data_IF_005140915170
#
_entry.id   IF_005140915170
#
_cell.length_a   1.000
_cell.length_b   1.000
_cell.length_c   1.000
_cell.angle_alpha   90.00
_cell.angle_beta   90.00
_cell.angle_gamma   90.00
#
_symmetry.space_group_name_H-M   'P 1'
#
loop_
_entity.id
_entity.type
_entity.pdbx_description
1 polymer ?
#
# COMPACT_ATOMS: atom_id res chain seq x y z
N UNK A 1 -73.89 -40.18 24.40
CA UNK A 1 -73.41 -38.93 24.57
C UNK A 1 -72.20 -38.78 24.67
N UNK A 2 -70.89 -38.49 24.06
CA UNK A 2 -69.57 -37.89 23.80
C UNK A 2 -68.11 -39.44 24.81
N UNK A 3 -67.80 -39.92 23.75
CA UNK A 3 -66.52 -39.44 23.23
C UNK A 3 -64.98 -39.42 24.51
N UNK A 4 -64.14 -40.46 24.25
CA UNK A 4 -63.02 -40.24 24.64
C UNK A 4 -62.10 -39.56 24.98
N UNK A 5 -61.28 -39.70 26.01
CA UNK A 5 -59.89 -39.12 26.14
C UNK A 5 -59.04 -39.45 25.33
N UNK A 6 -58.15 -38.35 25.59
CA UNK A 6 -56.49 -38.14 24.79
C UNK A 6 -56.04 -36.91 25.94
N UNK A 7 -54.96 -37.32 27.05
CA UNK A 7 -54.18 -36.84 27.78
C UNK A 7 -52.91 -36.06 26.84
N UNK A 8 -52.17 -34.88 26.72
CA UNK A 8 -51.92 -33.80 25.80
C UNK A 8 -50.28 -34.12 26.74
N UNK A 9 -49.55 -34.83 26.17
CA UNK A 9 -48.25 -34.80 26.52
C UNK A 9 -47.43 -33.85 25.40
N UNK A 10 -47.08 -32.81 26.00
CA UNK A 10 -46.47 -31.91 25.29
C UNK A 10 -44.87 -32.00 25.12
N UNK A 11 -44.10 -32.73 24.29
CA UNK A 11 -43.01 -32.49 23.76
C UNK A 11 -42.39 -30.80 23.54
N UNK A 12 -41.19 -30.95 24.69
CA UNK A 12 -40.13 -30.19 25.00
C UNK A 12 -39.18 -29.78 23.98
N UNK A 13 -38.65 -29.51 22.81
CA UNK A 13 -37.37 -29.51 22.58
C UNK A 13 -35.91 -28.65 23.07
N UNK A 14 -34.92 -29.04 23.12
CA UNK A 14 -34.07 -28.78 24.17
C UNK A 14 -33.81 -27.62 23.48
N UNK A 15 -33.13 -27.18 24.96
CA UNK A 15 -32.40 -25.62 24.24
C UNK A 15 -31.28 -25.31 23.46
N UNK A 16 -31.46 -24.49 22.86
CA UNK A 16 -30.08 -24.02 21.67
C UNK A 16 -29.15 -23.88 22.88
N UNK A 17 -27.66 -24.40 22.38
CA UNK A 17 -26.78 -24.29 23.77
C UNK A 17 -25.77 -22.72 22.45
N UNK A 18 -25.69 -21.72 23.22
CA UNK A 18 -25.09 -20.63 22.62
C UNK A 18 -23.77 -21.89 21.97
N UNK A 19 -23.79 -21.38 20.66
CA UNK A 19 -22.46 -21.60 19.16
C UNK A 19 -21.32 -21.18 20.39
N UNK A 20 -20.41 -21.75 21.33
CA UNK A 20 -19.31 -21.42 22.08
C UNK A 20 -18.26 -21.06 20.90
N UNK A 21 -17.62 -20.18 20.60
CA UNK A 21 -16.58 -19.94 19.76
C UNK A 21 -15.60 -21.02 19.48
N UNK A 22 -15.94 -21.68 18.64
CA UNK A 22 -15.15 -22.79 18.39
C UNK A 22 -13.28 -22.78 18.28
N UNK A 23 -12.77 -23.11 18.99
CA UNK A 23 -11.06 -22.02 19.02
C UNK A 23 -10.72 -23.05 18.01
N UNK A 24 -9.96 -22.89 16.86
CA UNK A 24 -9.27 -23.12 15.49
C UNK A 24 -8.48 -24.41 15.76
N UNK A 25 -9.21 -25.35 14.60
CA UNK A 25 -8.43 -26.92 15.32
C UNK A 25 -6.94 -26.69 14.64
N UNK A 26 -5.87 -27.00 15.16
CA UNK A 26 -4.66 -27.09 14.69
C UNK A 26 -4.40 -27.79 13.70
N UNK A 27 -4.07 -26.90 12.35
CA UNK A 27 -3.55 -26.99 11.11
C UNK A 27 -4.30 -26.58 9.55
N UNK A 28 -5.78 -25.79 10.29
CA UNK A 28 -6.44 -25.29 9.10
C UNK A 28 -5.60 -24.14 9.15
N UNK A 29 -5.43 -23.54 7.71
CA UNK A 29 -4.59 -22.29 7.27
C UNK A 29 -5.79 -21.35 7.50
N UNK A 30 -5.16 -20.30 8.34
CA UNK A 30 -6.04 -18.66 8.93
C UNK A 30 -6.98 -17.96 7.50
N UNK A 31 -7.67 -17.43 7.47
CA UNK A 31 -8.48 -16.83 6.52
C UNK A 31 -7.93 -16.03 6.01
N UNK A 32 -8.10 -15.56 4.34
CA UNK A 32 -7.60 -14.43 3.51
C UNK A 32 -7.83 -13.54 4.66
N UNK A 33 -9.24 -13.15 4.09
CA UNK A 33 -9.72 -12.21 4.91
C UNK A 33 -9.72 -11.93 6.62
N UNK A 34 -9.39 -10.72 7.08
CA UNK A 34 -10.01 -10.80 8.70
C UNK A 34 -11.17 -10.02 8.94
N UNK A 35 -11.48 -9.00 10.30
CA UNK A 35 -12.13 -8.42 10.29
C UNK A 35 -12.38 -6.84 8.94
N UNK A 36 -13.77 -6.32 9.56
CA UNK A 36 -14.34 -5.66 8.74
C UNK A 36 -14.15 -4.39 9.26
N UNK A 37 -13.73 -3.45 8.15
CA UNK A 37 -13.28 -2.08 8.42
C UNK A 37 -14.72 -1.24 9.48
N UNK A 38 -15.06 -0.66 10.59
CA UNK A 38 -15.93 0.04 11.13
C UNK A 38 -16.19 1.20 10.28
N UNK A 39 -17.77 1.91 10.25
CA UNK A 39 -18.17 2.71 9.40
C UNK A 39 -16.99 4.34 9.78
N UNK A 40 -16.90 4.50 10.89
CA UNK A 40 -15.70 5.27 11.08
C UNK A 40 -14.46 5.17 10.12
N UNK A 41 -13.61 4.26 10.40
CA UNK A 41 -12.37 3.77 8.79
C UNK A 41 -13.01 3.84 7.74
N UNK A 42 -14.29 3.62 7.42
CA UNK A 42 -14.28 3.36 6.28
C UNK A 42 -14.81 4.66 5.68
N UNK A 43 -15.57 5.64 6.52
CA UNK A 43 -15.49 7.11 6.03
C UNK A 43 -14.10 7.84 6.08
N UNK A 44 -13.57 7.45 6.65
CA UNK A 44 -11.84 8.04 6.75
C UNK A 44 -11.14 7.75 5.61
N UNK A 45 -11.00 6.69 5.01
CA UNK A 45 -10.84 5.60 3.70
C UNK A 45 -11.32 6.45 2.72
N UNK A 46 -12.44 7.11 2.32
CA UNK A 46 -13.71 8.12 1.99
C UNK A 46 -12.70 9.40 1.61
N UNK A 47 -12.47 9.82 2.80
CA UNK A 47 -12.01 11.36 2.98
C UNK A 47 -10.52 11.23 2.62
N UNK A 48 -9.68 10.21 2.76
CA UNK A 48 -8.47 10.54 2.54
C UNK A 48 -8.23 10.02 0.90
N UNK A 49 -9.03 8.77 0.34
CA UNK A 49 -8.74 8.85 -0.92
C UNK A 49 -9.82 9.56 -2.52
N UNK A 50 -10.73 9.88 -1.94
CA UNK A 50 -11.89 11.15 -2.36
C UNK A 50 -11.09 12.83 -2.31
N UNK A 51 -10.84 12.96 -1.06
CA UNK A 51 -10.44 14.81 -0.67
C UNK A 51 -9.20 15.05 -1.47
N UNK A 52 -8.13 14.52 -1.87
CA UNK A 52 -6.85 14.79 -2.32
C UNK A 52 -7.23 14.21 -3.61
N UNK A 53 -7.84 13.32 -4.17
CA UNK A 53 -8.16 13.42 -5.59
C UNK A 53 -9.05 14.98 -6.08
N UNK A 54 -10.06 14.87 -5.23
CA UNK A 54 -10.51 16.75 -5.68
C UNK A 54 -9.88 18.02 -5.58
N UNK A 55 -8.76 17.58 -4.55
CA UNK A 55 -7.59 18.53 -4.72
C UNK A 55 -6.92 18.85 -5.70
N UNK A 56 -6.51 17.84 -6.03
CA UNK A 56 -5.63 17.26 -7.41
C UNK A 56 -6.70 18.19 -8.82
N UNK A 57 -8.00 17.84 -8.93
CA UNK A 57 -8.60 18.35 -9.66
C UNK A 57 -9.15 19.70 -9.90
N UNK A 58 -9.18 20.22 -8.57
CA UNK A 58 -9.58 21.84 -8.06
C UNK A 58 -7.62 22.49 -8.24
N UNK A 59 -6.79 21.93 -8.52
CA UNK A 59 -5.32 22.41 -9.35
C UNK A 59 -5.59 22.86 -10.74
N UNK A 60 -6.21 22.20 -11.45
CA UNK A 60 -6.26 22.34 -12.84
C UNK A 60 -6.95 23.39 -13.38
N UNK A 61 -8.08 24.48 -13.18
CA UNK A 61 -8.51 26.00 -12.80
C UNK A 61 -7.20 26.44 -12.16
N UNK A 62 -6.57 26.39 -10.77
CA UNK A 62 -6.22 27.02 -10.00
C UNK A 62 -4.61 27.23 -10.27
N UNK A 63 -4.09 26.99 -10.91
CA UNK A 63 -2.50 26.61 -11.16
C UNK A 63 -2.34 27.62 -12.11
N UNK A 64 -3.77 28.54 -12.73
CA UNK A 64 -3.24 29.70 -13.47
C UNK A 64 -3.33 30.72 -12.74
N UNK A 65 -2.91 31.43 -11.71
CA UNK A 65 -3.02 32.78 -10.57
C UNK A 65 -2.71 32.11 -9.26
N UNK A 66 -3.09 31.32 -8.57
CA UNK A 66 -3.33 31.17 -6.98
C UNK A 66 -2.59 30.57 -6.41
N UNK A 67 -1.58 31.43 -5.41
CA UNK A 67 -1.05 30.12 -4.05
C UNK A 67 -0.05 29.29 -4.51
N UNK A 68 0.32 28.94 -5.55
CA UNK A 68 1.70 28.32 -6.23
C UNK A 68 3.16 29.00 -6.13
N UNK A 69 3.20 28.90 -4.85
CA UNK A 69 5.05 29.82 -4.54
C UNK A 69 6.11 28.66 -4.82
N UNK A 70 7.20 28.99 -4.84
CA UNK A 70 8.68 27.87 -4.77
C UNK A 70 8.78 27.30 -3.65
N UNK A 71 8.31 27.70 -2.52
CA UNK A 71 8.52 27.27 -1.32
C UNK A 71 7.35 26.54 -0.80
N UNK A 72 6.32 26.15 -1.87
CA UNK A 72 5.43 25.01 -1.79
C UNK A 72 5.47 23.62 -2.72
N UNK A 73 6.29 24.26 -3.39
CA UNK A 73 6.79 22.66 -4.82
C UNK A 73 8.13 22.61 -3.72
N UNK A 74 8.77 23.13 -2.89
CA UNK A 74 9.96 22.96 -2.67
C UNK A 74 9.56 21.47 -1.21
N UNK A 75 8.20 22.08 -0.69
CA UNK A 75 7.39 21.33 0.18
C UNK A 75 7.18 20.02 0.17
N UNK A 76 6.37 20.23 -0.73
CA UNK A 76 5.54 19.44 -1.62
C UNK A 76 7.15 18.44 -2.03
N UNK A 77 7.87 18.53 -3.12
CA UNK A 77 8.39 17.74 -3.37
C UNK A 77 9.59 16.85 -2.19
N UNK A 78 9.79 17.69 -1.27
CA UNK A 78 9.93 16.81 -0.01
C UNK A 78 9.19 15.57 0.77
N UNK A 79 8.37 16.21 1.25
CA UNK A 79 7.23 14.97 1.58
C UNK A 79 6.97 14.03 0.73
N UNK A 80 6.68 14.43 -0.61
CA UNK A 80 6.43 13.59 -1.58
C UNK A 80 7.70 12.61 -1.63
N UNK A 81 8.65 13.03 -1.48
CA UNK A 81 10.16 12.25 -1.45
C UNK A 81 10.45 11.14 -0.55
N UNK A 82 9.65 11.80 0.94
CA UNK A 82 10.42 10.85 2.27
C UNK A 82 9.21 9.92 2.13
N UNK A 83 7.84 10.11 2.04
CA UNK A 83 6.59 9.62 1.82
C UNK A 83 6.62 8.34 0.84
N UNK A 84 7.36 8.67 -0.27
CA UNK A 84 7.34 7.53 -1.55
C UNK A 84 8.53 6.52 -0.98
N UNK A 85 9.61 6.88 -0.75
CA UNK A 85 10.57 6.12 -0.43
C UNK A 85 10.24 5.74 0.83
N UNK A 86 9.37 5.64 2.24
CA UNK A 86 9.28 5.42 3.14
C UNK A 86 8.29 4.23 2.48
N UNK A 87 6.99 4.43 1.65
CA UNK A 87 7.07 3.18 0.86
C UNK A 87 7.61 2.12 0.77
N UNK A 88 8.64 2.90 -0.44
CA UNK A 88 8.90 1.58 -1.61
C UNK A 88 10.00 1.21 -0.79
N UNK A 89 11.14 1.66 0.27
CA UNK A 89 12.58 1.23 0.82
C UNK A 89 12.23 0.65 2.00
N UNK A 90 10.93 1.30 2.86
CA UNK A 90 10.54 0.78 3.97
C UNK A 90 9.35 -0.55 3.70
N UNK A 91 7.88 0.06 3.25
CA UNK A 91 6.74 -0.75 3.55
C UNK A 91 6.95 -1.86 2.58
N UNK A 92 8.22 -1.48 1.50
CA UNK A 92 7.27 -2.62 0.00
C UNK A 92 9.37 -3.70 0.18
N UNK A 93 10.16 -2.79 0.00
CA UNK A 93 11.71 -4.01 -0.38
C UNK A 93 11.84 -4.18 1.13
N UNK A 94 11.61 -3.92 2.43
CA UNK A 94 12.03 -4.37 3.54
C UNK A 94 10.79 -4.81 4.61
N UNK A 95 9.91 -4.31 4.81
CA UNK A 95 9.21 -4.99 5.76
C UNK A 95 8.41 -5.75 4.57
N UNK A 96 8.08 -5.84 3.71
CA UNK A 96 7.09 -7.13 2.49
C UNK A 96 8.18 -8.46 2.41
N UNK A 97 9.02 -7.71 1.62
CA UNK A 97 10.11 -8.56 0.96
C UNK A 97 11.49 -8.95 1.79
N UNK A 98 11.74 -8.33 2.33
CA UNK A 98 12.81 -8.50 3.14
C UNK A 98 14.39 -8.43 2.76
N UNK A 99 14.29 -7.72 2.09
CA UNK A 99 15.12 -7.15 0.75
C UNK A 99 16.72 -6.87 0.88
N UNK A 100 16.84 -6.51 2.42
CA UNK A 100 17.37 -6.24 3.47
C UNK A 100 16.95 -6.32 4.62
N UNK A 101 17.97 -6.16 5.21
CA UNK A 101 18.54 -6.02 7.36
C UNK A 101 18.77 -4.88 7.38
N UNK A 102 17.98 -4.27 8.46
CA UNK A 102 18.02 -2.91 8.79
C UNK A 102 18.30 -2.75 10.33
N UNK A 103 18.98 -1.77 10.73
CA UNK A 103 19.28 -1.08 12.08
C UNK A 103 17.98 -0.88 12.83
N UNK A 104 17.57 -1.23 14.00
CA UNK A 104 16.46 -0.78 14.77
C UNK A 104 16.05 0.46 14.77
N UNK A 105 16.54 1.74 14.59
CA UNK A 105 16.22 3.03 14.19
C UNK A 105 15.78 3.20 12.96
N UNK A 106 16.45 2.51 11.69
CA UNK A 106 16.51 2.39 10.41
C UNK A 106 15.18 2.53 10.40
N UNK A 107 14.56 0.86 10.41
CA UNK A 107 13.20 0.53 10.29
C UNK A 107 12.48 1.33 11.15
N UNK A 108 12.18 1.89 11.94
CA UNK A 108 11.21 3.11 12.66
C UNK A 108 10.85 3.76 11.67
N UNK A 109 12.20 4.99 11.48
CA UNK A 109 12.48 5.74 10.11
C UNK A 109 11.58 5.13 9.59
N UNK A 110 11.80 4.16 8.60
CA UNK A 110 11.12 4.20 7.21
C UNK A 110 9.58 3.70 7.15
N UNK A 111 9.46 3.07 8.36
CA UNK A 111 7.82 3.06 8.89
C UNK A 111 7.24 3.94 9.08
N UNK A 112 7.73 5.31 9.96
CA UNK A 112 7.19 6.43 9.92
C UNK A 112 7.58 7.04 8.57
N UNK A 113 8.41 7.13 8.01
CA UNK A 113 8.58 7.70 6.52
C UNK A 113 7.10 6.68 5.65
N UNK A 114 7.20 5.77 5.35
CA UNK A 114 5.50 5.04 4.99
C UNK A 114 4.42 5.83 4.98
N UNK A 115 4.47 5.97 6.36
CA UNK A 115 3.45 6.40 7.03
C UNK A 115 2.89 7.84 6.52
N UNK A 116 3.43 8.76 6.27
CA UNK A 116 3.73 10.13 5.71
C UNK A 116 2.60 10.03 4.25
N UNK A 117 3.19 8.86 4.01
CA UNK A 117 2.61 8.69 2.43
C UNK A 117 1.33 8.64 2.15
N UNK A 118 0.39 8.25 3.85
CA UNK A 118 -1.35 8.44 3.87
C UNK A 118 -1.99 7.15 3.16
N UNK A 119 -1.12 6.16 2.77
CA UNK A 119 -1.43 4.68 2.25
C UNK A 119 -2.23 3.74 3.03
N UNK A 120 -2.59 3.88 4.23
CA UNK A 120 -2.91 2.83 5.32
C UNK A 120 -1.12 2.60 5.94
N UNK A 121 -1.74 2.01 7.36
CA UNK A 121 -0.76 1.93 8.21
C UNK A 121 0.42 0.67 7.20
N UNK A 122 1.60 0.43 8.10
CA UNK A 122 2.53 -0.37 7.45
C UNK A 122 2.02 -1.70 7.62
N UNK A 123 0.89 -1.51 8.97
CA UNK A 123 0.40 -3.31 8.50
C UNK A 123 -1.04 -3.40 7.80
N UNK A 124 -1.61 -2.51 7.94
CA UNK A 124 -2.33 -2.56 6.26
C UNK A 124 -1.82 -2.97 5.45
N UNK A 125 -0.54 -1.68 4.51
CA UNK A 125 -0.45 -1.80 3.47
C UNK A 125 0.63 -3.23 3.16
N UNK A 126 1.38 -3.75 4.38
CA UNK A 126 2.26 -4.94 3.94
C UNK A 126 1.53 -6.25 4.27
N UNK A 127 0.43 -6.16 4.73
CA UNK A 127 -0.62 -7.62 4.63
C UNK A 127 -1.56 -7.24 3.07
N UNK A 128 -1.99 -6.03 2.98
CA UNK A 128 -2.01 -6.18 1.61
C UNK A 128 -1.39 -6.39 0.40
N UNK A 129 -0.10 -5.99 0.83
CA UNK A 129 1.08 -6.44 -0.04
C UNK A 129 1.47 -7.91 -0.16
N UNK A 130 1.79 -8.32 0.94
CA UNK A 130 2.07 -9.88 1.04
C UNK A 130 1.04 -10.48 0.61
N UNK A 131 -0.21 -10.35 0.30
CA UNK A 131 -1.10 -11.06 -0.09
C UNK A 131 -1.74 -11.04 -1.58
N UNK A 132 -1.11 -9.60 -2.49
CA UNK A 132 -1.17 -9.55 -3.17
C UNK A 132 0.39 -10.30 -4.28
N UNK A 133 0.64 -10.39 -3.66
CA UNK A 133 1.89 -11.09 -4.36
C UNK A 133 1.97 -12.50 -4.51
N UNK A 134 0.94 -13.08 -3.19
CA UNK A 134 0.40 -14.74 -3.02
C UNK A 134 -0.58 -14.75 -4.08
N UNK A 135 -1.31 -14.24 -4.26
CA UNK A 135 -2.51 -14.14 -5.29
C UNK A 135 -2.68 -13.35 -6.49
N UNK A 136 -1.08 -12.47 -6.80
CA UNK A 136 -1.66 -11.94 -7.95
C UNK A 136 -2.03 -11.73 -9.43
N UNK A 137 -3.13 -11.44 -9.45
CA UNK A 137 -3.74 -11.50 -10.73
C UNK A 137 -4.25 -12.77 -10.44
N UNK A 138 -5.42 -13.59 -9.84
CA UNK A 138 -5.96 -14.20 -9.45
C UNK A 138 -7.02 -14.14 -8.41
N UNK A 139 -7.75 -15.04 -8.20
CA UNK A 139 -8.74 -14.61 -6.67
C UNK A 139 -8.04 -14.77 -5.82
N UNK A 140 -8.80 -13.45 -5.13
CA UNK A 140 -7.66 -13.63 -3.64
C UNK A 140 -6.70 -12.43 -3.90
N UNK A 141 -6.44 -11.84 -4.71
CA UNK A 141 -5.60 -10.76 -5.07
C UNK A 141 -6.63 -9.66 -4.68
N UNK A 142 -6.10 -8.39 -3.82
CA UNK A 142 -7.10 -7.10 -3.53
C UNK A 142 -7.47 -6.34 -4.67
N UNK A 143 -6.07 -6.32 -5.70
CA UNK A 143 -6.08 -5.16 -6.66
C UNK A 143 -5.92 -5.39 -7.82
N UNK A 144 -6.29 -6.28 -8.45
CA UNK A 144 -5.64 -7.30 -9.55
C UNK A 144 -6.55 -6.43 -10.38
N UNK A 145 -6.05 -6.26 -11.95
CA UNK A 145 -6.88 -5.61 -12.71
C UNK A 145 -7.70 -7.23 -13.26
N UNK A 146 -7.45 -7.96 -13.03
CA UNK A 146 -7.77 -8.84 -14.25
C UNK A 146 -9.18 -9.63 -13.52
N UNK A 147 -9.52 -8.84 -11.71
CA UNK A 147 -10.68 -9.40 -11.26
C UNK A 147 -11.90 -9.84 -12.40
N UNK A 148 -12.54 -9.01 -13.20
CA UNK A 148 -13.62 -8.87 -13.68
C UNK A 148 -13.85 -9.45 -15.39
N UNK A 149 -12.52 -10.57 -15.43
CA UNK A 149 -11.88 -11.45 -16.68
C UNK A 149 -11.76 -10.33 -17.90
N UNK A 150 -11.60 -11.00 -18.86
CA UNK A 150 -10.68 -10.63 -20.54
C UNK A 150 -11.44 -9.84 -21.50
N UNK A 151 -12.56 -9.53 -21.08
CA UNK A 151 -13.58 -8.41 -21.92
C UNK A 151 -13.24 -6.97 -22.12
N UNK A 152 -13.69 -6.02 -23.44
CA UNK A 152 -13.12 -4.96 -22.98
C UNK A 152 -13.68 -4.11 -21.67
N UNK A 153 -15.38 -4.85 -21.49
CA UNK A 153 -15.90 -3.97 -20.12
C UNK A 153 -14.94 -4.55 -19.31
N UNK A 154 -15.28 -6.12 -18.87
CA UNK A 154 -14.38 -6.44 -17.73
C UNK A 154 -12.94 -5.66 -17.55
N UNK A 155 -11.57 -5.43 -18.52
CA UNK A 155 -10.90 -4.88 -18.53
C UNK A 155 -11.20 -3.37 -18.17
N UNK A 156 -11.64 -2.91 -18.94
CA UNK A 156 -12.23 -1.41 -17.77
C UNK A 156 -12.60 -1.71 -16.30
N UNK A 157 -13.39 -1.89 -16.01
CA UNK A 157 -13.86 -2.00 -14.97
C UNK A 157 -12.55 -2.71 -14.09
N UNK A 158 -11.94 -3.82 -14.53
CA UNK A 158 -10.48 -4.28 -13.66
C UNK A 158 -9.60 -3.25 -13.29
N UNK A 159 -9.62 -2.27 -14.37
CA UNK A 159 -8.19 -0.93 -14.49
C UNK A 159 -8.87 0.24 -13.12
N UNK A 160 -10.27 0.46 -13.18
CA UNK A 160 -10.72 1.48 -12.21
C UNK A 160 -10.43 0.61 -10.70
N UNK A 161 -10.87 -0.94 -10.56
CA UNK A 161 -10.90 -1.48 -9.41
C UNK A 161 -9.57 -1.64 -8.51
N UNK A 162 -8.06 -1.57 -9.58
CA UNK A 162 -6.76 -1.95 -9.21
C UNK A 162 -6.31 -1.19 -8.73
N UNK A 163 -7.16 0.45 -9.77
CA UNK A 163 -6.46 1.89 -9.32
C UNK A 163 -7.21 2.69 -8.06
N UNK A 164 -8.28 2.12 -8.07
CA UNK A 164 -8.96 3.21 -6.36
C UNK A 164 -10.26 1.91 -6.45
N UNK A 165 -11.01 1.29 -6.93
CA UNK A 165 -12.05 0.35 -6.25
C UNK A 165 -11.75 -0.13 -5.11
N UNK A 166 -10.65 -0.92 -5.31
CA UNK A 166 -10.56 -1.86 -4.35
C UNK A 166 -10.11 -1.55 -2.61
N UNK A 167 -9.79 -0.02 -2.52
CA UNK A 167 -10.40 0.67 -1.84
C UNK A 167 -11.36 1.02 -0.39
N UNK A 168 -12.37 0.61 -1.25
CA UNK A 168 -13.43 1.10 -0.60
C UNK A 168 -14.74 -0.69 -0.28
N UNK A 169 -13.75 -1.14 -0.87
CA UNK A 169 -13.97 -2.88 -0.03
C UNK A 169 -13.40 -2.98 1.41
N UNK A 170 -14.65 -2.96 2.47
CA UNK A 170 -14.68 -3.15 3.45
C UNK A 170 -13.36 -4.29 4.79
N UNK A 171 -13.61 -5.25 3.61
CA UNK A 171 -13.04 -6.43 4.01
C UNK A 171 -11.36 -6.29 4.11
N UNK A 172 -11.05 -6.55 5.46
CA UNK A 172 -9.42 -6.23 5.36
C UNK A 172 -9.06 -6.96 5.41
N UNK A 173 -7.48 -7.82 4.87
CA UNK A 173 -6.40 -8.96 4.71
C UNK A 173 -6.38 -9.43 5.95
N UNK A 174 -6.41 -10.61 6.44
CA UNK A 174 -6.11 -11.54 7.73
C UNK A 174 -4.62 -10.96 8.20
N UNK A 175 -4.44 -9.79 9.38
CA UNK A 175 -3.04 -9.86 9.48
C UNK A 175 -2.49 -11.05 10.03
N UNK A 176 -2.99 -11.81 11.45
CA UNK A 176 -2.42 -12.91 11.95
C UNK A 176 -1.94 -14.12 10.44
N UNK A 177 -2.58 -14.05 9.34
CA UNK A 177 -1.85 -14.94 8.08
C UNK A 177 -0.65 -14.20 7.14
N UNK A 178 -1.00 -12.90 7.23
CA UNK A 178 -0.04 -12.25 6.20
C UNK A 178 1.25 -11.58 6.92
N UNK A 179 1.06 -11.07 8.14
CA UNK A 179 2.06 -10.31 8.56
C UNK A 179 2.73 -10.76 10.19
N UNK A 180 2.57 -11.70 10.67
CA UNK A 180 2.84 -12.78 11.92
C UNK A 180 4.26 -12.03 12.80
N UNK A 181 4.85 -11.80 11.85
CA UNK A 181 6.31 -11.02 11.97
C UNK A 181 6.50 -10.20 12.55
N UNK A 182 5.82 -9.51 11.91
CA UNK A 182 5.01 -7.68 12.16
C UNK A 182 3.83 -7.67 13.98
N UNK A 183 3.37 -8.54 13.59
CA UNK A 183 2.57 -8.42 15.33
C UNK A 183 3.82 -8.58 16.20
N UNK A 184 4.54 -9.27 16.18
CA UNK A 184 5.53 -9.61 16.82
C UNK A 184 6.65 -8.55 17.74
N UNK A 185 6.58 -7.49 16.20
CA UNK A 185 7.50 -6.09 16.67
C UNK A 185 6.84 -5.23 17.29
N UNK A 186 7.16 -4.83 18.96
CA UNK A 186 7.00 -3.83 19.25
C UNK A 186 6.74 -2.88 18.91
N UNK A 187 8.30 -2.36 17.85
CA UNK A 187 8.25 -0.75 17.56
C UNK A 187 7.68 -0.35 16.35
N UNK A 188 7.06 -1.69 15.46
CA UNK A 188 6.51 -1.37 14.56
C UNK A 188 4.74 -1.34 14.80
N UNK A 189 4.76 -2.56 15.59
CA UNK A 189 3.09 -2.22 16.10
C UNK A 189 3.11 -0.73 16.72
N UNK A 190 3.85 -0.08 17.41
CA UNK A 190 3.60 1.35 17.99
C UNK A 190 3.33 1.99 17.01
N UNK A 191 4.36 2.23 15.75
CA UNK A 191 4.35 3.09 14.73
C UNK A 191 3.17 2.60 14.21
N UNK A 192 2.76 1.81 13.61
CA UNK A 192 1.00 1.34 13.42
C UNK A 192 -0.01 2.08 13.62
N UNK A 193 0.04 1.80 15.10
CA UNK A 193 -1.34 1.97 15.82
C UNK A 193 -0.86 3.92 16.14
N UNK A 194 0.09 4.45 15.75
CA UNK A 194 0.12 5.73 15.31
C UNK A 194 -0.13 6.05 14.27
N UNK A 195 0.02 5.33 13.36
CA UNK A 195 -0.95 6.15 11.99
C UNK A 195 -1.45 7.27 11.70
N UNK A 196 -2.87 7.71 12.96
CA UNK A 196 -3.11 8.89 12.58
C UNK A 196 -2.79 10.11 12.74
N UNK A 197 -1.46 10.00 14.11
CA UNK A 197 -0.82 11.13 14.24
C UNK A 197 0.36 11.23 12.87
N UNK A 198 0.94 9.89 12.04
CA UNK A 198 1.72 10.63 10.83
C UNK A 198 0.70 11.29 9.65
N UNK A 199 -0.89 10.70 9.72
CA UNK A 199 -1.84 11.44 9.00
C UNK A 199 -1.46 12.75 8.93
N UNK A 200 -2.17 13.34 10.59
CA UNK A 200 -1.45 14.63 11.15
C UNK A 200 -0.71 15.13 10.31
N UNK A 201 0.66 14.41 10.98
CA UNK A 201 2.00 15.33 10.84
C UNK A 201 2.46 15.64 8.97
N UNK A 202 1.45 14.48 8.80
CA UNK A 202 1.64 14.35 6.64
C UNK A 202 1.06 16.07 6.18
N UNK A 203 0.52 16.14 6.97
CA UNK A 203 -0.94 17.71 6.72
C UNK A 203 -0.77 18.82 7.68
N UNK A 204 -0.67 18.97 8.78
CA UNK A 204 -0.34 20.05 9.26
C UNK A 204 1.21 20.50 9.50
N UNK A 205 2.48 19.20 9.45
CA UNK A 205 3.68 20.07 8.80
C UNK A 205 3.98 20.63 7.92
N UNK A 206 3.42 20.69 6.49
CA UNK A 206 3.67 21.44 5.30
C UNK A 206 3.15 22.35 5.85
N UNK A 207 1.94 22.55 5.98
CA UNK A 207 1.16 24.01 6.42
C UNK A 207 2.35 24.98 7.78
N UNK A 208 2.46 23.80 8.62
CA UNK A 208 3.49 24.72 9.63
C UNK A 208 4.63 25.44 9.16
N UNK A 209 5.45 24.76 8.13
CA UNK A 209 6.49 25.18 7.45
C UNK A 209 6.47 26.46 6.67
N UNK A 210 4.82 26.10 5.74
CA UNK A 210 5.12 27.35 4.88
C UNK A 210 4.45 28.26 5.55
N UNK A 211 3.61 28.26 6.61
CA UNK A 211 3.20 29.70 7.76
C UNK A 211 4.54 30.20 8.54
N UNK A 212 5.53 29.31 8.35
CA UNK A 212 6.85 29.83 8.91
C UNK A 212 7.45 30.43 8.02
N UNK A 213 7.53 29.87 6.83
CA UNK A 213 8.50 30.59 5.82
C UNK A 213 8.20 31.47 5.35
N UNK A 214 6.35 32.12 4.81
CA UNK A 214 6.00 33.27 5.02
C UNK A 214 5.76 34.07 5.84
N UNK A 215 5.87 33.66 6.97
CA UNK A 215 5.28 34.39 7.86
C UNK A 215 4.12 35.16 8.08
N UNK A 216 2.76 33.77 7.84
CA UNK A 216 1.75 34.02 6.86
C UNK A 216 0.58 33.01 7.29
N UNK A 217 -1.10 33.59 7.91
CA UNK A 217 -1.57 32.33 7.75
C UNK A 217 -2.01 31.81 5.66
N UNK A 218 -2.09 32.78 5.21
CA UNK A 218 -1.91 32.23 3.57
C UNK A 218 -1.25 31.25 3.08
N UNK A 219 0.34 31.53 3.72
CA UNK A 219 1.28 30.37 3.27
C UNK A 219 1.02 29.24 4.22
N UNK A 220 0.73 29.23 5.24
CA UNK A 220 0.01 28.26 5.69
C UNK A 220 -1.08 27.16 4.87
N UNK A 221 -2.25 28.11 4.83
CA UNK A 221 -3.08 27.66 3.76
C UNK A 221 -2.21 26.63 2.47
N UNK A 222 -1.77 27.37 1.85
CA UNK A 222 -0.74 27.23 0.64
C UNK A 222 0.24 26.20 0.91
N UNK A 223 1.03 25.93 2.13
CA UNK A 223 1.65 24.87 2.38
C UNK A 223 0.58 23.51 2.73
N UNK A 224 -0.51 23.40 3.82
CA UNK A 224 -1.56 22.97 3.49
C UNK A 224 -1.76 21.95 2.35
N UNK A 225 -2.26 22.90 1.32
CA UNK A 225 -2.58 22.32 -0.04
C UNK A 225 -2.41 21.59 -0.33
N UNK A 226 -0.74 22.61 -1.24
CA UNK A 226 -0.04 22.35 -2.18
C UNK A 226 1.03 20.94 -1.25
N UNK A 227 1.24 20.83 -0.26
CA UNK A 227 2.33 19.69 0.17
C UNK A 227 1.37 18.79 1.07
N UNK A 228 0.58 19.07 1.53
CA UNK A 228 -0.29 17.95 1.95
C UNK A 228 -1.41 17.78 1.11
N UNK A 229 -2.33 17.95 0.97
CA UNK A 229 -3.45 17.42 -0.52
C UNK A 229 -3.01 17.19 -1.26
N UNK A 230 -2.50 18.11 -2.36
CA UNK A 230 -2.52 17.42 -3.68
C UNK A 230 -1.44 16.93 -3.94
N UNK A 231 -0.13 17.07 -3.00
CA UNK A 231 1.22 15.95 -3.07
C UNK A 231 0.74 14.64 -2.24
N UNK A 232 -0.52 14.16 -1.81
CA UNK A 232 -1.17 13.47 -1.24
C UNK A 232 -1.49 12.64 -2.42
N UNK A 233 -2.35 13.42 -3.29
CA UNK A 233 -2.97 12.61 -4.63
C UNK A 233 -2.09 12.14 -5.37
N UNK A 234 -1.21 13.33 -5.87
CA UNK A 234 0.24 12.81 -6.66
C UNK A 234 0.61 11.39 -6.15
N UNK A 235 0.89 11.19 -4.86
CA UNK A 235 1.36 10.02 -4.35
C UNK A 235 0.89 9.56 -4.01
N UNK A 236 -0.46 9.42 -4.17
CA UNK A 236 -1.83 7.98 -4.13
C UNK A 236 -1.49 7.35 -6.15
N UNK A 237 -1.79 8.88 -6.16
CA UNK A 237 -2.09 8.30 -7.93
C UNK A 237 -0.75 7.16 -8.03
N UNK A 238 0.60 7.88 -8.55
CA UNK A 238 1.27 7.20 -8.34
C UNK A 238 2.02 6.01 -7.98
N UNK A 239 1.35 5.61 -6.57
CA UNK A 239 1.65 4.56 -6.28
C UNK A 239 0.34 2.87 -6.53
N UNK A 240 -0.68 4.01 -7.25
CA UNK A 240 -2.36 2.81 -7.57
C UNK A 240 -1.84 2.62 -9.13
N UNK A 241 -1.49 3.50 -9.65
CA UNK A 241 -0.90 3.35 -10.99
C UNK A 241 0.34 1.91 -11.26
N UNK A 242 1.09 1.83 -10.29
CA UNK A 242 1.60 0.31 -9.96
C UNK A 242 1.07 -1.15 -10.10
N UNK A 243 -0.27 -0.54 -9.49
CA UNK A 243 -1.58 -1.62 -9.06
C UNK A 243 -2.11 -1.95 -10.58
N UNK A 244 -2.36 -0.74 -11.26
CA UNK A 244 -2.68 -1.09 -12.52
C UNK A 244 -2.61 -1.37 -13.69
N UNK A 245 -1.50 0.05 -14.14
CA UNK A 245 -0.80 0.19 -15.29
C UNK A 245 -0.35 -0.66 -15.39
N UNK A 246 1.37 -1.05 -14.18
CA UNK A 246 1.90 -2.06 -13.71
C UNK A 246 1.51 -3.72 -13.89
N UNK A 247 0.59 -3.74 -14.15
CA UNK A 247 0.17 -5.37 -14.16
C UNK A 247 -0.92 -5.42 -15.62
N UNK A 248 -1.08 -4.43 -16.32
CA UNK A 248 -1.64 -4.41 -17.70
C UNK A 248 -0.58 -4.10 -18.91
N UNK A 249 0.36 -2.95 -18.94
CA UNK A 249 1.12 -2.36 -20.08
C UNK A 249 2.10 -2.17 -19.61
N UNK A 250 3.14 -2.05 -20.66
CA UNK A 250 4.86 -2.14 -20.61
C UNK A 250 5.42 -3.31 -21.11
N UNK A 251 6.43 -3.37 -20.73
CA UNK A 251 7.51 -4.49 -21.58
C UNK A 251 7.50 -6.07 -20.07
N UNK A 252 7.61 -7.00 -20.14
CA UNK A 252 7.43 -8.37 -19.50
C UNK A 252 9.05 -9.17 -20.02
N UNK A 253 10.57 -8.71 -19.71
CA UNK A 253 11.57 -9.18 -20.08
C UNK A 253 12.18 -9.86 -18.89
N UNK A 254 11.49 -10.68 -17.70
CA UNK A 254 11.52 -11.53 -17.16
C UNK A 254 10.07 -12.62 -16.63
N UNK A 255 10.36 -13.65 -16.73
CA UNK A 255 9.28 -14.86 -16.11
C UNK A 255 8.67 -14.44 -15.29
N UNK A 256 7.58 -14.42 -14.65
CA UNK A 256 7.28 -14.55 -13.82
C UNK A 256 5.56 -15.19 -13.71
N UNK A 257 4.63 -15.39 -12.60
CA UNK A 257 3.92 -15.98 -12.69
C UNK A 257 2.47 -15.62 -13.08
N UNK A 258 2.32 -14.41 -13.11
CA UNK A 258 1.51 -12.92 -12.97
C UNK A 258 1.21 -12.15 -14.29
N UNK A 259 0.64 -10.83 -14.18
CA UNK A 259 0.69 -10.24 -15.62
C UNK A 259 1.42 -8.78 -15.05
N UNK A 260 2.27 -8.61 -14.53
CA UNK A 260 3.17 -7.32 -14.26
C UNK A 260 4.56 -7.27 -15.49
N UNK A 261 3.88 -6.04 -15.35
CA UNK A 261 4.82 -5.38 -16.52
C UNK A 261 5.90 -4.48 -16.20
N UNK A 262 6.72 -4.10 -16.65
CA UNK A 262 7.80 -3.55 -16.47
C UNK A 262 7.55 -1.74 -17.53
N UNK A 263 7.41 -0.60 -16.63
CA UNK A 263 6.73 0.63 -17.69
C UNK A 263 7.47 1.76 -16.93
N UNK A 264 8.49 2.07 -18.05
CA UNK A 264 9.34 2.81 -17.63
C UNK A 264 9.08 4.17 -17.42
N UNK A 265 7.61 4.92 -17.84
CA UNK A 265 7.50 6.53 -17.54
C UNK A 265 6.95 6.75 -16.56
N UNK A 266 6.29 5.91 -15.43
CA UNK A 266 6.42 5.60 -13.94
C UNK A 266 7.65 5.44 -13.07
N UNK A 267 8.89 5.15 -13.95
CA UNK A 267 10.05 4.99 -13.18
C UNK A 267 10.87 6.01 -12.22
N UNK A 268 10.75 7.49 -12.24
CA UNK A 268 11.31 8.74 -11.50
C UNK A 268 9.95 8.48 -10.72
N UNK A 269 8.90 9.06 -10.75
CA UNK A 269 7.94 9.55 -10.02
C UNK A 269 7.81 8.13 -8.87
N UNK A 270 7.77 6.73 -9.26
CA UNK A 270 7.57 5.69 -8.49
C UNK A 270 8.61 5.21 -7.92
N UNK A 271 9.89 6.13 -7.93
CA UNK A 271 11.32 6.09 -7.25
C UNK A 271 11.99 4.73 -7.60
N UNK A 272 11.31 4.03 -8.94
CA UNK A 272 12.06 2.22 -9.66
C UNK A 272 11.15 1.34 -9.15
N UNK A 273 9.64 1.82 -8.73
CA UNK A 273 8.45 0.49 -8.53
C UNK A 273 8.01 -0.07 -9.80
N UNK A 274 8.26 0.69 -10.86
CA UNK A 274 7.47 0.70 -12.27
C UNK A 274 8.51 -0.15 -13.18
N UNK A 275 9.45 -0.71 -12.35
CA UNK A 275 10.25 -1.98 -12.87
C UNK A 275 9.32 -3.18 -12.35
N UNK A 276 8.08 -3.31 -12.35
CA UNK A 276 7.29 -4.40 -12.04
C UNK A 276 7.65 -5.74 -12.20
N UNK A 277 7.87 -6.19 -13.45
CA UNK A 277 7.98 -7.48 -14.02
C UNK A 277 8.83 -8.16 -13.29
N UNK A 278 9.97 -7.12 -13.20
CA UNK A 278 11.31 -7.79 -12.44
C UNK A 278 10.80 -8.00 -10.86
N UNK A 279 10.55 -7.31 -10.36
CA UNK A 279 10.28 -7.10 -8.98
C UNK A 279 8.93 -8.63 -8.62
N UNK A 280 8.05 -8.59 -9.23
CA UNK A 280 7.19 -10.14 -9.54
C UNK A 280 8.16 -11.27 -9.82
N UNK A 281 9.34 -11.11 -10.70
CA UNK A 281 9.89 -12.59 -10.88
C UNK A 281 10.88 -12.97 -9.66
N UNK A 282 11.40 -11.45 -9.02
CA UNK A 282 11.90 -11.83 -8.25
C UNK A 282 12.08 -10.52 -6.92
N UNK A 283 10.96 -11.51 -6.12
CA UNK A 283 10.59 -10.18 -5.05
C UNK A 283 11.48 -9.53 -3.73
N UNK A 284 12.41 -10.49 -3.59
CA UNK A 284 13.64 -10.45 -2.89
C UNK A 284 14.53 -9.34 -3.25
N UNK A 285 14.87 -8.85 -4.25
CA UNK A 285 15.91 -8.36 -4.94
C UNK A 285 15.63 -6.80 -4.65
N UNK A 286 16.70 -6.00 -4.23
CA UNK A 286 16.83 -4.94 -3.53
C UNK A 286 16.53 -3.78 -4.21
N UNK A 287 16.87 -4.24 -5.99
CA UNK A 287 16.66 -3.76 -7.06
C UNK A 287 16.10 -4.51 -8.11
N UNK A 288 14.90 -3.32 -8.37
CA UNK A 288 13.71 -3.54 -9.30
C UNK A 288 14.44 -3.43 -10.97
N UNK A 289 14.93 -2.07 -11.29
CA UNK A 289 15.56 -1.76 -12.36
C UNK A 289 17.08 -2.52 -13.13
N UNK A 290 17.26 -3.37 -13.29
CA UNK A 290 18.41 -4.09 -13.32
C UNK A 290 18.74 -4.21 -14.73
N UNK A 291 17.95 -3.85 -16.12
CA UNK A 291 18.37 -3.61 -17.33
C UNK A 291 19.41 -1.97 -17.90
N UNK A 292 20.01 -2.04 -18.45
CA UNK A 292 20.09 -0.89 -19.17
C UNK A 292 19.78 0.46 -19.16
N UNK A 293 20.36 1.22 -18.44
CA UNK A 293 19.46 2.50 -18.53
C UNK A 293 18.06 2.43 -17.05
N UNK A 294 18.23 1.50 -16.88
CA UNK A 294 16.41 1.50 -15.74
C UNK A 294 17.26 2.11 -14.32
N UNK A 295 16.61 3.36 -13.57
CA UNK A 295 16.68 3.96 -13.06
C UNK A 295 16.17 3.80 -11.81
N UNK A 296 16.58 3.30 -10.77
CA UNK A 296 16.20 2.67 -9.91
C UNK A 296 16.55 3.64 -8.16
N UNK A 297 15.77 4.77 -7.66
CA UNK A 297 16.00 6.01 -6.79
C UNK A 297 16.56 5.29 -5.48
N UNK A 298 15.06 3.98 -5.02
CA UNK A 298 14.95 3.15 -3.84
C UNK A 298 16.59 2.30 -3.66
N UNK A 299 16.64 1.51 -4.50
CA UNK A 299 17.65 0.94 -4.78
C UNK A 299 18.95 1.47 -4.50
N UNK A 300 19.19 2.96 -4.87
CA UNK A 300 19.94 3.82 -4.68
C UNK A 300 20.28 4.33 -3.53
N UNK A 301 19.26 4.67 -2.82
CA UNK A 301 18.91 4.66 -1.37
C UNK A 301 19.76 3.57 -0.18
N UNK A 302 19.08 2.45 -0.81
CA UNK A 302 19.18 1.35 0.26
C UNK A 302 20.44 0.93 0.09
N UNK A 303 21.41 1.10 -1.36
CA UNK A 303 22.85 1.08 -1.21
C UNK A 303 23.17 2.13 -0.22
N UNK A 304 23.05 3.38 -0.57
CA UNK A 304 23.65 4.49 0.69
C UNK A 304 23.44 3.62 2.10
N UNK A 305 22.15 3.19 2.49
CA UNK A 305 22.20 2.71 3.78
C UNK A 305 23.08 1.79 3.76
N UNK A 306 23.29 0.72 3.05
CA UNK A 306 24.49 -0.42 3.02
C UNK A 306 25.78 0.31 3.40
N UNK A 307 26.69 1.67 2.65
CA UNK A 307 27.80 2.20 2.59
C UNK A 307 27.78 2.47 4.00
N UNK A 308 26.55 2.78 4.47
CA UNK A 308 26.85 3.46 5.86
C UNK A 308 26.87 2.67 7.18
N UNK A 309 26.52 1.30 6.69
CA UNK A 309 26.52 -0.07 7.85
C UNK A 309 24.71 -0.07 8.46
N UNK A 310 23.76 0.79 7.69
CA UNK A 310 22.27 0.83 8.45
C UNK A 310 21.89 0.15 8.32
N UNK A 311 22.25 -0.43 6.74
CA UNK A 311 21.73 -1.73 6.16
C UNK A 311 22.55 -2.77 5.64
N UNK A 312 22.54 -4.02 6.11
CA UNK A 312 23.07 -5.39 5.59
C UNK A 312 22.08 -6.45 5.39
N UNK A 313 23.46 -7.21 5.01
CA UNK A 313 22.28 -8.44 3.83
C UNK A 313 21.87 -8.26 2.45
N UNK A 314 22.12 -7.16 1.89
CA UNK A 314 21.36 -6.53 0.91
C UNK A 314 21.32 -7.52 0.00
N UNK A 315 20.12 -8.24 -0.50
CA UNK A 315 19.83 -8.98 -1.81
C UNK A 315 19.98 -8.34 -3.44
N UNK A 316 21.49 -8.23 -3.44
CA UNK A 316 21.66 -7.15 -4.90
C UNK A 316 21.43 -8.25 -5.94
N UNK A 317 21.01 -7.78 -7.50
CA UNK A 317 20.58 -8.83 -8.32
C UNK A 317 22.24 -9.48 -9.16
N UNK A 318 21.93 -10.30 -9.07
CA UNK A 318 23.57 -11.18 -9.62
C UNK A 318 22.89 -11.86 -11.08
N UNK A 319 24.02 -11.68 -12.16
CA UNK A 319 24.15 -12.29 -13.18
C UNK A 319 23.39 -13.66 -13.52
N UNK A 320 23.94 -14.24 -12.78
CA UNK A 320 23.64 -15.88 -12.35
C UNK A 320 21.73 -16.20 -11.45
N UNK A 321 21.25 -14.96 -11.26
CA UNK A 321 20.02 -14.94 -10.33
C UNK A 321 18.81 -14.15 -11.39
N UNK A 322 19.19 -13.41 -12.27
CA UNK A 322 19.01 -12.58 -13.64
C UNK A 322 18.76 -13.69 -14.83
N UNK A 323 19.72 -14.44 -14.99
CA UNK A 323 19.53 -15.65 -16.09
C UNK A 323 18.61 -16.71 -15.78
N UNK A 324 18.53 -17.03 -14.59
CA UNK A 324 17.27 -17.88 -14.26
C UNK A 324 15.91 -17.53 -14.47
N UNK A 325 16.14 -16.19 -14.94
CA UNK A 325 14.69 -15.55 -14.51
C UNK A 325 14.28 -14.64 -16.32
N UNK A 326 15.34 -15.00 -17.33
CA UNK A 326 15.26 -14.38 -18.83
C UNK A 326 14.02 -15.39 -19.27
N UNK A 327 13.11 -14.87 -20.20
CA UNK A 327 12.15 -15.47 -21.03
C UNK A 327 13.31 -16.29 -22.08
N UNK A 328 13.04 -17.15 -22.55
CA UNK A 328 13.24 -17.88 -23.64
C UNK A 328 13.66 -17.65 -25.09
#
# INVERSE_FOLDING_TARGET
>A
MTAEAADARATGAPPSVPEAEARPRPGVAKPILGETRSGWQQMLVWLFVVGPMLALLATVPVVWGWGLGWHDVVIGAVFYTVGILGVTVGYHRHFTHSSFKAKRWLRVVLAIGGGLAVQGSVFAWVADHRRHHAFSDKEGDPHSPWRFGTSLAGVARGFFWAHTGWLFDRRKTNYQRFIPDLLADRAIRTVSKLFGVWVLVSLALPALIGGLVTWSWAGALTGFFWGGLVRMGVSHHVTWSINSICHMFGERPFRSRDKSRNFWPLAILSMGESWHNLHHADPTCARHGVLRGQIDISARVIWFFEKFGWATDVRWPTPRRLEKLKTS
#
